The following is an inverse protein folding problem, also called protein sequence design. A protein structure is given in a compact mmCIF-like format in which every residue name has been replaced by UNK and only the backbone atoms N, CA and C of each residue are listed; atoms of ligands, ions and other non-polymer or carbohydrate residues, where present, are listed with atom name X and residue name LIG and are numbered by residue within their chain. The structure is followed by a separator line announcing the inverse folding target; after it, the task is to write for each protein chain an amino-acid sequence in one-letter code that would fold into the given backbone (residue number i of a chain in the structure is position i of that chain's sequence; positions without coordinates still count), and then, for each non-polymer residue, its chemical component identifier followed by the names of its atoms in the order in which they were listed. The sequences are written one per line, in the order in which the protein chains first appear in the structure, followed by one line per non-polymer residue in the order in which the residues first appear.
data_IF_085160739250
#
_entry.id   IF_085160739250
#
_cell.length_a   1.000
_cell.length_b   1.000
_cell.length_c   1.000
_cell.angle_alpha   90.00
_cell.angle_beta   90.00
_cell.angle_gamma   90.00
#
_symmetry.space_group_name_H-M   'P 1'
#
loop_
_entity.id
_entity.type
_entity.pdbx_description
1 polymer ?
#
# COMPACT_ATOMS: atom_id res chain seq x y z
N UNK A 1 4.09 -15.98 27.75
CA UNK A 1 3.59 -14.72 26.99
C UNK A 1 3.72 -14.95 25.35
N UNK A 2 2.77 -15.26 24.91
CA UNK A 2 2.83 -15.52 23.06
C UNK A 2 3.40 -15.02 21.90
N UNK A 3 4.99 -14.81 21.89
CA UNK A 3 5.24 -14.46 21.24
C UNK A 3 4.82 -15.02 19.24
N UNK A 4 3.87 -15.90 19.35
CA UNK A 4 3.36 -16.12 18.11
C UNK A 4 1.96 -15.07 17.51
N UNK A 5 1.84 -14.28 19.04
CA UNK A 5 0.88 -13.35 18.74
C UNK A 5 1.28 -12.12 18.37
N UNK A 6 2.59 -12.24 18.40
CA UNK A 6 3.43 -10.47 17.61
C UNK A 6 4.23 -10.95 16.26
N UNK A 7 3.78 -12.12 15.96
CA UNK A 7 4.01 -12.91 14.75
C UNK A 7 3.17 -12.63 13.41
N UNK A 8 1.96 -12.03 13.71
CA UNK A 8 0.87 -12.21 12.81
C UNK A 8 1.05 -11.27 12.20
N UNK A 9 1.64 -10.80 11.30
CA UNK A 9 1.79 -10.26 9.55
C UNK A 9 0.29 -9.58 9.16
N UNK A 10 -0.33 -9.12 9.82
CA UNK A 10 -1.78 -8.64 9.56
C UNK A 10 -1.97 -9.23 8.09
N UNK A 11 -3.33 -9.89 8.11
CA UNK A 11 -3.69 -10.26 6.52
C UNK A 11 -4.17 -9.02 5.68
N UNK A 12 -3.05 -8.06 4.72
CA UNK A 12 -3.06 -8.29 3.34
C UNK A 12 -4.72 -7.03 3.34
N UNK A 13 -4.39 -6.04 3.48
CA UNK A 13 -5.15 -4.84 2.40
C UNK A 13 -4.27 -3.47 2.95
N UNK A 14 -3.02 -3.51 2.22
CA UNK A 14 -2.33 -2.65 2.64
C UNK A 14 -2.79 -1.02 1.26
N UNK A 15 -3.92 -1.53 0.63
CA UNK A 15 -4.47 -0.45 -0.79
C UNK A 15 -5.74 -0.59 -0.24
N UNK A 16 -6.20 0.82 -0.41
CA UNK A 16 -8.07 1.18 -0.32
C UNK A 16 -8.77 0.18 -1.17
N UNK A 17 -9.90 -0.82 -0.90
CA UNK A 17 -10.65 -1.39 -1.33
C UNK A 17 -10.86 -1.05 -2.98
N UNK A 18 -10.32 -1.87 -4.13
CA UNK A 18 -9.74 -1.36 -5.10
C UNK A 18 -11.79 -1.68 -5.79
N UNK A 19 -12.59 -2.05 -5.38
CA UNK A 19 -14.14 -2.34 -5.71
C UNK A 19 -14.50 -0.98 -5.66
N UNK A 20 -14.44 0.18 -5.15
CA UNK A 20 -14.97 1.60 -5.50
C UNK A 20 -14.65 1.88 -6.98
N UNK A 21 -13.48 1.44 -7.38
CA UNK A 21 -12.87 2.20 -8.71
C UNK A 21 -13.43 1.17 -9.50
N UNK A 22 -13.54 -0.35 -9.52
CA UNK A 22 -13.81 -1.29 -10.47
C UNK A 22 -15.71 -1.18 -10.40
N UNK A 23 -16.31 -0.32 -9.24
CA UNK A 23 -17.41 0.33 -9.67
C UNK A 23 -18.01 0.99 -10.34
N UNK A 24 -17.24 2.18 -10.28
CA UNK A 24 -16.92 3.16 -10.90
C UNK A 24 -16.67 3.12 -12.41
N UNK A 25 -15.54 1.76 -12.71
CA UNK A 25 -15.64 1.38 -14.22
C UNK A 25 -16.72 1.08 -14.82
N UNK A 26 -17.56 0.00 -14.03
CA UNK A 26 -18.69 -0.23 -14.44
C UNK A 26 -19.92 0.74 -14.83
N UNK A 27 -19.96 1.66 -14.15
CA UNK A 27 -21.18 2.72 -14.03
C UNK A 27 -20.85 3.40 -15.16
N UNK A 28 -19.27 3.74 -15.24
CA UNK A 28 -18.63 4.91 -16.26
C UNK A 28 -18.83 3.75 -18.16
N UNK A 29 -18.98 2.44 -17.98
CA UNK A 29 -19.15 1.66 -18.88
C UNK A 29 -20.43 1.79 -19.61
N UNK A 30 -21.30 1.39 -18.46
CA UNK A 30 -22.89 1.53 -18.69
C UNK A 30 -23.20 2.33 -19.23
N UNK A 31 -22.94 3.72 -18.78
CA UNK A 31 -22.91 5.26 -19.19
C UNK A 31 -22.72 5.35 -20.82
N UNK A 32 -21.76 4.77 -21.38
CA UNK A 32 -20.92 4.63 -22.59
C UNK A 32 -21.63 3.86 -23.09
N UNK A 33 -22.43 3.12 -22.73
CA UNK A 33 -22.79 1.89 -23.99
C UNK A 33 -23.79 2.20 -24.98
N UNK A 34 -24.85 3.20 -24.58
CA UNK A 34 -25.66 3.70 -25.42
C UNK A 34 -25.37 4.95 -26.26
N UNK A 35 -24.42 5.24 -26.12
CA UNK A 35 -24.06 6.74 -27.35
C UNK A 35 -23.17 5.92 -28.80
N UNK A 36 -22.23 4.74 -28.53
CA UNK A 36 -21.55 3.97 -28.84
C UNK A 36 -21.74 2.76 -29.79
N UNK A 37 -22.47 2.26 -29.82
CA UNK A 37 -23.11 1.36 -30.95
C UNK A 37 -21.68 -0.03 -29.95
N UNK A 38 -21.44 -0.32 -28.74
CA UNK A 38 -20.77 -1.55 -28.33
C UNK A 38 -19.35 -1.03 -28.21
N UNK A 39 -18.72 -0.29 -29.06
CA UNK A 39 -17.09 0.57 -29.45
C UNK A 39 -16.82 0.70 -27.97
N UNK A 40 -17.71 1.82 -27.29
CA UNK A 40 -17.47 2.32 -26.13
C UNK A 40 -17.01 1.63 -25.05
N UNK A 41 -18.14 -0.13 -24.88
CA UNK A 41 -17.29 -1.22 -24.06
C UNK A 41 -16.01 -1.18 -23.85
N UNK A 42 -15.74 -1.53 -25.54
CA UNK A 42 -14.15 -2.33 -25.24
C UNK A 42 -13.02 -1.12 -25.12
N UNK A 43 -13.39 0.26 -25.20
CA UNK A 43 -12.48 1.14 -24.42
C UNK A 43 -12.63 1.47 -23.53
N UNK A 44 -13.85 1.08 -22.31
CA UNK A 44 -14.02 0.64 -21.05
C UNK A 44 -13.12 -0.65 -20.63
N UNK A 45 -13.23 -1.41 -21.24
CA UNK A 45 -12.48 -2.50 -20.71
C UNK A 45 -10.80 -2.35 -20.78
N UNK A 46 -10.43 -1.98 -21.95
CA UNK A 46 -9.19 -1.44 -22.24
C UNK A 46 -8.62 -0.62 -20.70
N UNK A 47 -9.94 0.66 -20.31
CA UNK A 47 -8.93 1.48 -19.60
C UNK A 47 -9.40 0.50 -18.33
N UNK A 48 -9.94 -0.71 -17.84
CA UNK A 48 -9.96 -1.22 -16.78
C UNK A 48 -8.94 -1.91 -16.48
N UNK A 49 -8.56 -2.56 -17.53
CA UNK A 49 -7.61 -3.29 -17.24
C UNK A 49 -6.35 -2.47 -17.24
N UNK A 50 -6.14 -0.97 -17.83
CA UNK A 50 -5.10 -0.58 -17.57
C UNK A 50 -4.92 -0.02 -15.73
N UNK A 51 -6.09 0.49 -15.77
CA UNK A 51 -6.63 0.65 -14.46
C UNK A 51 -5.66 -0.72 -12.66
N UNK A 52 -6.68 -1.49 -13.56
CA UNK A 52 -5.89 -2.91 -12.40
C UNK A 52 -4.48 -3.13 -12.68
N UNK A 53 -3.92 -2.92 -13.95
CA UNK A 53 -2.17 -3.17 -13.91
C UNK A 53 -1.81 -1.97 -12.81
N UNK A 54 -1.82 -1.11 -13.09
CA UNK A 54 -1.46 -0.14 -11.97
C UNK A 54 -2.17 0.03 -11.31
N UNK A 55 -2.66 0.05 -10.60
CA UNK A 55 -2.78 -1.16 -9.00
C UNK A 55 -2.05 -1.72 -8.42
N UNK A 56 -1.90 -2.76 -9.46
CA UNK A 56 -1.46 -4.19 -8.85
C UNK A 56 0.38 -3.62 -8.82
N UNK A 57 0.55 -2.89 -9.62
CA UNK A 57 1.88 -2.63 -9.54
C UNK A 57 2.14 -1.91 -7.92
N UNK A 58 1.20 -0.66 -7.95
CA UNK A 58 1.90 -0.04 -6.57
C UNK A 58 1.50 -0.85 -5.88
N UNK A 59 0.32 -2.11 -5.23
CA UNK A 59 -0.08 -2.74 -4.30
C UNK A 59 1.85 -3.57 -3.75
N UNK A 60 2.29 -3.82 -4.84
CA UNK A 60 3.29 -4.80 -4.88
C UNK A 60 4.51 -4.01 -4.54
N UNK A 61 4.29 -2.87 -4.99
CA UNK A 61 5.98 -1.90 -4.51
C UNK A 61 5.46 -1.52 -3.25
N UNK A 62 4.63 -1.24 -2.24
CA UNK A 62 3.95 -1.24 -1.16
C UNK A 62 4.50 -1.97 -0.36
N UNK A 63 3.81 -3.56 -0.68
CA UNK A 63 4.28 -4.48 0.21
C UNK A 63 6.08 -4.31 0.31
N UNK A 64 6.76 -4.65 -1.06
CA UNK A 64 7.95 -4.67 -0.69
C UNK A 64 8.80 -3.70 0.05
N UNK A 65 8.36 -2.53 -0.11
CA UNK A 65 8.47 -1.46 0.87
C UNK A 65 8.32 -1.71 2.22
N UNK A 66 7.45 -2.24 2.52
CA UNK A 66 6.91 -2.44 4.03
C UNK A 66 7.97 -3.57 4.60
N UNK A 67 8.08 -4.79 3.84
CA UNK A 67 8.56 -5.98 3.92
C UNK A 67 10.74 -5.05 4.17
N UNK A 68 10.69 -4.54 3.53
CA UNK A 68 12.05 -3.79 3.65
C UNK A 68 12.31 -3.25 5.08
N UNK A 69 11.40 -2.18 5.72
CA UNK A 69 10.88 -1.54 7.30
C UNK A 69 10.89 -2.39 7.89
N UNK A 70 10.10 -3.58 7.88
CA UNK A 70 10.12 -4.49 9.04
C UNK A 70 11.62 -5.17 9.20
N UNK A 71 11.79 -5.80 7.79
CA UNK A 71 13.50 -6.22 8.19
C UNK A 71 14.36 -5.44 8.42
N UNK A 72 14.31 -4.31 8.26
CA UNK A 72 15.27 -2.99 8.78
C UNK A 72 14.97 -3.07 10.65
N UNK A 73 13.42 -3.14 10.89
CA UNK A 73 13.03 -3.21 12.19
C UNK A 73 13.66 -4.43 12.68
N UNK A 74 13.53 -5.49 12.19
CA UNK A 74 13.82 -6.83 12.99
C UNK A 74 15.60 -6.52 13.32
N UNK A 75 16.05 -6.35 12.44
CA UNK A 75 17.60 -6.15 12.23
C UNK A 75 18.16 -5.05 12.96
N UNK A 76 17.70 -4.10 13.83
CA UNK A 76 17.83 -3.40 14.65
C UNK A 76 17.89 -3.44 16.02
N UNK A 77 16.58 -4.56 16.00
CA UNK A 77 16.31 -5.42 17.13
C UNK A 77 17.61 -6.46 17.67
N UNK A 78 18.18 -6.80 16.41
CA UNK A 78 19.26 -7.57 17.23
C UNK A 78 20.53 -7.01 16.92
N UNK A 79 20.71 -5.50 16.14
CA UNK A 79 22.26 -5.80 15.71
C UNK A 79 22.31 -3.71 16.98
N UNK A 80 20.99 -3.57 17.28
CA UNK A 80 21.04 -2.35 17.66
C UNK A 80 21.59 -0.67 17.16
N UNK A 81 21.61 -1.15 15.48
CA UNK A 81 22.36 0.02 14.74
C UNK A 81 21.21 0.89 14.23
N UNK A 82 21.77 2.09 14.81
CA UNK A 82 20.44 3.19 14.82
C UNK A 82 20.30 3.59 12.75
N UNK A 83 21.24 2.87 12.18
CA UNK A 83 20.61 3.27 10.77
C UNK A 83 19.82 2.97 10.43
N UNK A 84 19.12 1.45 11.09
CA UNK A 84 18.38 0.76 10.31
C UNK A 84 16.88 1.99 10.87
N UNK A 85 17.12 2.71 12.16
CA UNK A 85 16.30 3.19 12.74
C UNK A 85 16.33 4.34 11.72
N UNK A 86 17.05 5.05 11.43
CA UNK A 86 17.30 6.16 10.35
C UNK A 86 16.24 6.00 9.12
N UNK A 87 17.17 5.03 8.61
CA UNK A 87 15.99 4.13 7.01
C UNK A 87 14.61 3.95 7.17
N UNK A 88 14.16 3.23 8.23
CA UNK A 88 12.46 3.86 8.17
C UNK A 88 12.29 4.44 8.46
N UNK A 89 12.53 5.43 9.48
CA UNK A 89 12.40 6.82 9.34
C UNK A 89 12.17 7.78 7.64
N UNK A 90 13.38 7.57 7.42
CA UNK A 90 13.27 8.31 5.80
C UNK A 90 12.41 7.25 4.61
N UNK A 91 12.06 5.87 4.89
CA UNK A 91 11.61 5.53 3.43
C UNK A 91 9.65 5.56 4.40
N UNK A 92 9.71 6.01 5.73
CA UNK A 92 8.26 5.89 5.96
C UNK A 92 7.75 7.63 5.81
N UNK A 93 8.58 8.21 6.16
CA UNK A 93 7.83 9.61 6.03
C UNK A 93 7.83 10.20 4.53
N UNK A 94 8.68 9.29 3.61
CA UNK A 94 8.31 9.45 1.99
C UNK A 94 7.43 8.79 1.89
N UNK A 95 6.90 7.37 1.59
CA UNK A 95 5.88 6.81 1.43
C UNK A 95 4.63 7.60 1.87
N UNK A 96 4.66 7.98 3.26
CA UNK A 96 3.44 9.16 3.51
C UNK A 96 3.41 10.56 3.02
N UNK A 97 4.58 11.13 2.24
CA UNK A 97 4.12 11.99 1.57
C UNK A 97 3.77 12.33 -0.08
N UNK A 98 4.47 10.99 -0.56
CA UNK A 98 4.67 10.48 -2.19
C UNK A 98 3.30 9.68 -2.49
N UNK A 99 2.85 9.01 -1.67
CA UNK A 99 1.58 7.78 -1.98
C UNK A 99 0.10 8.64 -1.47
N UNK A 100 -0.45 9.34 -2.21
CA UNK A 100 -1.95 9.67 -1.72
C UNK A 100 -2.90 8.47 -1.94
N UNK A 101 -2.26 7.69 -2.61
CA UNK A 101 -3.23 6.22 -3.06
C UNK A 101 -2.86 5.35 -1.68
N UNK A 102 -1.92 5.34 -0.74
CA UNK A 102 -2.10 4.49 0.46
C UNK A 102 -3.62 4.19 0.82
N UNK A 103 -3.76 3.00 1.89
CA UNK A 103 -4.86 2.75 2.64
C UNK A 103 -4.85 3.73 3.78
N UNK A 104 -5.63 4.00 4.54
CA UNK A 104 -5.59 4.37 6.10
C UNK A 104 -4.91 3.08 6.66
N UNK A 105 -5.32 1.90 6.33
CA UNK A 105 -4.46 1.07 7.62
C UNK A 105 -3.20 1.01 6.67
N UNK A 106 -2.05 0.87 5.88
CA UNK A 106 -1.08 1.26 5.35
C UNK A 106 -0.56 2.78 5.92
N UNK A 107 -1.10 3.83 5.96
CA UNK A 107 -0.69 5.40 6.92
C UNK A 107 -0.90 4.44 8.39
N UNK A 108 -1.51 4.60 9.05
CA UNK A 108 -1.35 4.01 10.53
C UNK A 108 -0.58 2.99 10.64
N UNK A 109 -0.03 1.87 9.94
CA UNK A 109 0.86 0.53 9.64
C UNK A 109 2.62 1.74 10.02
N UNK A 110 2.83 2.58 9.14
CA UNK A 110 3.65 3.95 8.89
C UNK A 110 4.22 4.49 10.02
N UNK A 111 2.96 5.07 10.65
CA UNK A 111 2.62 5.76 11.87
C UNK A 111 3.26 5.08 12.84
N UNK A 112 3.01 3.43 13.03
CA UNK A 112 3.31 2.83 14.01
C UNK A 112 4.71 2.70 13.86
N UNK A 113 5.65 2.20 12.81
CA UNK A 113 7.32 1.56 12.73
C UNK A 113 7.56 3.56 12.77
N UNK A 114 7.18 4.57 12.58
CA UNK A 114 7.95 5.88 12.92
C UNK A 114 7.84 6.22 14.29
N UNK A 115 6.62 5.87 14.87
CA UNK A 115 6.98 6.30 16.41
C UNK A 115 7.64 4.93 17.16
N UNK A 116 7.75 3.91 16.64
CA UNK A 116 8.70 2.84 17.18
C UNK A 116 9.94 3.69 17.05
N UNK A 117 10.39 3.88 15.80
CA UNK A 117 11.74 4.88 15.78
C UNK A 117 11.73 5.49 16.45
N UNK A 118 10.93 7.06 16.90
CA UNK A 118 11.40 8.13 17.71
C UNK A 118 11.60 7.12 19.28
N UNK A 119 10.81 6.16 19.70
CA UNK A 119 10.95 5.81 20.73
C UNK A 119 12.12 4.99 20.67
N UNK A 120 12.77 4.32 19.94
CA UNK A 120 14.09 3.66 20.27
C UNK A 120 15.09 4.80 19.79
N UNK A 121 15.01 5.65 19.32
CA UNK A 121 16.16 6.91 18.74
C UNK A 121 16.47 7.61 19.72
N UNK A 122 15.87 7.96 21.03
CA UNK A 122 16.18 8.67 21.71
C UNK A 122 17.36 7.82 22.93
#
# INVERSE_FOLDING_TARGET
MDLKKALKAPEQQYIKNSSMLVTALFIIAGVLYYPTDGYGSVIALALAIIVMFGQKMLISQTRKYFAEMYAAKQQYEQSKNKDYLEFIRLRGTQMLNDNKVLSEQAKHEIDTLLNFVKQNSQ
#
